data_IF_204743068436
#
_entry.id   IF_204743068436
#
_cell.length_a   1.000
_cell.length_b   1.000
_cell.length_c   1.000
_cell.angle_alpha   90.00
_cell.angle_beta   90.00
_cell.angle_gamma   90.00
#
_symmetry.space_group_name_H-M   'P 1'
#
loop_
_entity.id
_entity.type
_entity.pdbx_description
1 polymer ?
#
# COMPACT_ATOMS: atom_id res chain seq x y z
N UNK A 1 3.14 7.28 31.02
CA UNK A 1 3.44 5.77 29.99
C UNK A 1 3.56 6.77 28.39
N UNK A 2 4.58 6.38 27.80
CA UNK A 2 4.61 6.47 26.65
C UNK A 2 3.55 6.70 25.82
N UNK A 3 2.96 7.35 24.76
CA UNK A 3 2.13 7.52 23.95
C UNK A 3 2.26 6.17 22.86
N UNK A 4 3.87 5.75 22.75
CA UNK A 4 4.12 4.74 21.81
C UNK A 4 3.89 3.22 22.34
N UNK A 5 2.88 3.15 23.49
CA UNK A 5 3.11 1.46 24.31
C UNK A 5 1.41 1.00 24.04
N UNK A 6 0.84 2.47 22.95
CA UNK A 6 -0.24 1.73 22.29
C UNK A 6 -0.59 0.96 21.38
N UNK A 7 -1.53 -0.51 21.20
CA UNK A 7 -1.97 -0.93 19.74
C UNK A 7 -2.68 -0.05 19.47
N UNK A 8 -2.61 0.22 17.69
CA UNK A 8 -3.40 0.97 17.21
C UNK A 8 -4.94 0.16 16.78
N UNK A 9 -6.18 0.96 16.70
CA UNK A 9 -7.23 0.23 16.08
C UNK A 9 -7.67 0.96 14.75
N UNK A 10 -8.41 0.38 14.43
CA UNK A 10 -9.09 1.14 12.93
C UNK A 10 -9.59 2.23 13.33
N UNK A 11 -9.61 3.05 14.06
CA UNK A 11 -10.36 4.07 15.03
C UNK A 11 -9.64 5.15 14.96
N UNK A 12 -8.03 4.79 15.44
CA UNK A 12 -7.15 5.89 15.36
C UNK A 12 -6.06 5.69 14.50
N UNK A 13 -6.35 4.95 13.42
CA UNK A 13 -5.23 4.35 12.43
C UNK A 13 -5.44 4.74 10.56
N UNK A 14 -4.78 4.89 10.20
CA UNK A 14 -5.67 5.12 8.60
C UNK A 14 -3.96 4.22 7.87
N UNK A 15 -4.30 4.31 6.48
CA UNK A 15 -3.37 3.23 5.81
C UNK A 15 -3.50 4.56 4.52
N UNK A 16 -1.95 4.49 4.18
CA UNK A 16 -1.33 5.37 2.92
C UNK A 16 -0.52 4.65 2.11
N UNK A 17 -1.34 4.36 1.14
CA UNK A 17 -0.22 2.89 -0.05
C UNK A 17 0.64 4.29 -0.96
N UNK A 18 1.71 4.63 -0.87
CA UNK A 18 2.37 5.82 -1.71
C UNK A 18 3.43 4.91 -2.91
N UNK A 19 2.91 5.11 -4.33
CA UNK A 19 3.48 4.84 -5.74
C UNK A 19 4.02 3.61 -5.63
N UNK A 20 3.16 2.46 -5.26
CA UNK A 20 3.27 0.85 -5.67
C UNK A 20 3.43 0.75 -6.96
N UNK A 21 4.02 1.30 -8.00
CA UNK A 21 4.41 1.15 -9.49
C UNK A 21 5.46 0.78 -9.67
N UNK A 22 5.26 -0.01 -10.92
CA UNK A 22 6.44 -0.29 -11.65
C UNK A 22 7.89 0.23 -11.25
N UNK A 23 8.03 1.49 -12.14
CA UNK A 23 8.94 2.11 -11.97
C UNK A 23 9.98 2.23 -10.43
N UNK A 24 8.83 2.32 -9.25
CA UNK A 24 9.39 2.77 -8.15
C UNK A 24 9.80 1.63 -7.36
N UNK A 25 9.83 0.68 -7.60
CA UNK A 25 10.14 -0.88 -6.96
C UNK A 25 11.62 -0.86 -7.81
N UNK A 26 12.11 -0.52 -9.26
CA UNK A 26 13.42 -0.43 -9.66
C UNK A 26 14.70 0.09 -8.58
N UNK A 27 14.02 1.00 -7.57
CA UNK A 27 15.27 1.63 -6.57
C UNK A 27 15.40 0.88 -5.66
N UNK A 28 14.48 -0.36 -5.56
CA UNK A 28 14.21 -1.12 -4.09
C UNK A 28 15.15 -2.54 -4.49
N UNK A 29 16.13 -1.86 -3.82
CA UNK A 29 17.07 -3.80 -3.82
C UNK A 29 17.54 -4.41 -2.52
N UNK A 30 16.41 -3.99 -1.16
CA UNK A 30 16.56 -4.56 0.55
C UNK A 30 15.83 -5.96 0.17
N UNK A 31 14.64 -6.02 -0.39
CA UNK A 31 13.50 -7.39 -0.88
C UNK A 31 13.39 -7.61 -2.21
N UNK A 32 12.89 -8.99 -2.72
CA UNK A 32 13.06 -9.65 -3.69
C UNK A 32 11.54 -9.12 -3.56
N UNK A 33 11.27 -8.95 -5.47
CA UNK A 33 10.34 -8.25 -5.74
C UNK A 33 8.62 -8.89 -5.77
N UNK A 34 8.86 -10.08 -5.37
CA UNK A 34 7.57 -11.29 -5.12
C UNK A 34 7.22 -10.65 -3.55
N UNK A 35 7.88 -11.20 -3.13
CA UNK A 35 7.93 -10.90 -1.70
C UNK A 35 7.78 -9.51 -1.17
N UNK A 36 8.09 -8.37 -1.82
CA UNK A 36 7.58 -7.17 -1.56
C UNK A 36 6.33 -6.95 -2.14
N UNK A 37 5.67 -7.11 -3.14
CA UNK A 37 4.32 -6.97 -4.17
C UNK A 37 3.62 -7.77 -2.89
N UNK A 38 3.64 -8.90 -2.37
CA UNK A 38 3.02 -10.17 -1.48
C UNK A 38 2.65 -9.54 0.03
N UNK A 39 4.03 -8.47 0.62
CA UNK A 39 3.55 -8.07 1.74
C UNK A 39 2.80 -6.97 1.25
N UNK A 40 2.97 -5.90 0.63
CA UNK A 40 2.01 -5.04 0.56
C UNK A 40 0.56 -5.17 0.25
N UNK A 41 0.33 -6.30 -0.55
CA UNK A 41 -1.10 -6.53 -0.72
C UNK A 41 -1.78 -7.58 0.28
N UNK A 42 -1.15 -8.27 0.95
CA UNK A 42 -1.14 -8.50 2.77
C UNK A 42 -1.46 -7.26 3.44
N UNK A 43 -0.98 -6.41 3.52
CA UNK A 43 -1.11 -5.02 4.56
C UNK A 43 -2.17 -4.44 3.97
N UNK A 44 -2.97 -4.40 2.23
CA UNK A 44 -3.91 -3.80 1.99
C UNK A 44 -5.40 -4.42 2.04
N UNK A 45 -5.05 -5.84 2.08
CA UNK A 45 -6.29 -7.04 2.46
C UNK A 45 -6.57 -6.69 3.93
N UNK A 46 -5.53 -6.68 4.66
CA UNK A 46 -5.83 -6.62 6.46
C UNK A 46 -6.86 -5.37 6.43
N UNK A 47 -5.81 -4.04 5.96
CA UNK A 47 -6.36 -2.57 6.02
C UNK A 47 -8.05 -2.55 5.88
N UNK A 48 -8.21 -3.48 4.31
CA UNK A 48 -9.66 -3.91 4.26
C UNK A 48 -10.54 -4.51 4.65
N UNK A 49 -10.18 -5.43 5.24
CA UNK A 49 -11.06 -6.29 6.56
C UNK A 49 -11.37 -5.75 7.49
N UNK A 50 -10.57 -4.99 8.00
CA UNK A 50 -10.03 -4.16 9.50
C UNK A 50 -11.24 -2.71 9.26
N UNK A 51 -11.67 -2.25 8.26
CA UNK A 51 -11.91 -1.25 7.60
C UNK A 51 -11.06 0.17 8.11
N UNK A 52 -10.16 -0.14 7.91
CA UNK A 52 -8.83 1.07 8.38
C UNK A 52 -9.27 2.17 7.01
N UNK A 53 -9.48 3.39 7.42
CA UNK A 53 -9.49 4.32 6.00
C UNK A 53 -8.02 4.30 5.61
N UNK A 54 -8.18 3.91 4.17
CA UNK A 54 -6.93 3.78 3.27
C UNK A 54 -6.94 4.72 2.19
N UNK A 55 -5.87 5.07 1.95
CA UNK A 55 -5.53 6.52 0.35
C UNK A 55 -4.51 5.81 -0.20
N UNK A 56 -4.73 5.22 -1.47
CA UNK A 56 -3.61 5.41 -2.62
C UNK A 56 -2.88 6.24 -3.48
N UNK A 57 -1.99 6.86 -3.21
CA UNK A 57 -1.40 7.67 -4.19
C UNK A 57 -0.31 7.36 -5.42
N UNK A 58 -0.41 7.84 -6.55
CA UNK A 58 0.62 7.37 -7.41
C UNK A 58 1.52 8.56 -8.10
N UNK A 59 2.18 8.44 -8.89
CA UNK A 59 2.93 9.49 -9.49
C UNK A 59 3.15 9.58 -11.26
N UNK A 60 2.69 10.32 -12.08
CA UNK A 60 2.97 9.74 -13.15
C UNK A 60 2.57 8.59 -13.98
N UNK A 61 1.24 8.65 -13.83
CA UNK A 61 0.88 7.06 -14.44
C UNK A 61 0.71 6.99 -15.24
N UNK A 62 0.37 8.05 -16.40
CA UNK A 62 0.05 7.49 -17.53
C UNK A 62 1.28 7.70 -18.58
N UNK A 63 2.61 7.79 -17.59
CA UNK A 63 3.62 7.92 -18.62
C UNK A 63 4.81 7.31 -17.10
N UNK A 64 6.11 7.27 -17.19
CA UNK A 64 7.08 6.95 -16.67
C UNK A 64 7.02 5.43 -15.67
N UNK A 65 6.18 5.79 -14.82
CA UNK A 65 5.99 5.23 -13.80
C UNK A 65 4.62 3.98 -13.78
N UNK A 66 4.33 4.07 -14.55
CA UNK A 66 3.23 3.04 -15.00
C UNK A 66 1.94 3.26 -13.99
N UNK A 67 0.81 2.22 -13.81
CA UNK A 67 -0.08 2.14 -13.09
C UNK A 67 0.53 1.11 -11.44
N UNK A 68 -0.35 1.55 -10.71
CA UNK A 68 0.20 0.71 -9.38
C UNK A 68 0.07 -0.45 -9.89
N UNK A 69 0.39 -1.25 -8.80
CA UNK A 69 0.55 -2.68 -9.04
C UNK A 69 -1.19 -3.43 -9.20
N UNK A 70 -1.47 -4.39 -9.85
CA UNK A 70 -2.76 -4.60 -10.37
C UNK A 70 -3.54 -5.34 -8.71
N UNK A 71 -2.37 -6.23 -8.26
CA UNK A 71 -2.75 -7.07 -7.18
C UNK A 71 -2.78 -5.93 -5.60
N UNK A 72 -2.62 -4.94 -6.13
CA UNK A 72 -2.79 -4.05 -4.96
C UNK A 72 -4.56 -3.05 -5.22
N UNK A 73 -4.52 -2.39 -6.51
CA UNK A 73 -5.88 -2.44 -7.01
C UNK A 73 -7.35 -3.22 -6.91
N UNK A 74 -6.56 -4.80 -7.10
CA UNK A 74 -7.67 -5.60 -7.21
C UNK A 74 -8.36 -5.66 -5.50
N UNK A 75 -7.32 -5.09 -4.68
CA UNK A 75 -8.39 -5.06 -3.18
C UNK A 75 -9.04 -3.84 -3.27
N UNK A 76 -8.83 -2.72 -3.91
CA UNK A 76 -10.06 -1.22 -3.94
C UNK A 76 -10.35 -1.11 -5.07
N UNK A 77 -11.07 -1.58 -6.03
CA UNK A 77 -11.94 -1.76 -7.01
C UNK A 77 -12.40 0.02 -6.87
N UNK A 78 -11.84 0.68 -8.17
CA UNK A 78 -12.54 1.74 -7.97
C UNK A 78 -11.45 3.00 -7.51
N UNK A 79 -10.46 3.00 -7.26
CA UNK A 79 -9.75 3.73 -6.70
C UNK A 79 -8.34 3.29 -7.68
N UNK A 80 -8.55 3.39 -8.57
CA UNK A 80 -7.37 3.58 -9.71
C UNK A 80 -7.10 5.17 -10.04
#
# INVERSE_FOLDING_TARGET
>A
MSQYNKLYTPKDSAVVFIDHQPQMLFGVGGIDRAAYINNVTLLAKAAKEFKVPTVLTSVETEGFSGYVFPQLLDVFPGQE
#
